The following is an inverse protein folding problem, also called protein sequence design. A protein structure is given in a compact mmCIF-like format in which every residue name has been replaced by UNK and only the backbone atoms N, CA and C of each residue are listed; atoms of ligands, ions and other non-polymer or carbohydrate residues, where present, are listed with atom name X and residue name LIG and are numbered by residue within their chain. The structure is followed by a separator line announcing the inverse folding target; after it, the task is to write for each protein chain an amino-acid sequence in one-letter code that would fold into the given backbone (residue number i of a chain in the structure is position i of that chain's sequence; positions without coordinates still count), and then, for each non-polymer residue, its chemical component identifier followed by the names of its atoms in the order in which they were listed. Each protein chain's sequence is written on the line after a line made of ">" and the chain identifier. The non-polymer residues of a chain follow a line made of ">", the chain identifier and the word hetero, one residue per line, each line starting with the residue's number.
data_IF_158591699133
#
_entry.id   IF_158591699133
#
_cell.length_a   1.000
_cell.length_b   1.000
_cell.length_c   1.000
_cell.angle_alpha   90.00
_cell.angle_beta   90.00
_cell.angle_gamma   90.00
#
_symmetry.space_group_name_H-M   'P 1'
#
loop_
_entity.id
_entity.type
_entity.pdbx_description
1 polymer ?
#
# COMPACT_ATOMS: atom_id res chain seq x y z
N UNK A 1 -1.43 30.87 41.60
CA UNK A 1 -2.70 30.31 41.74
C UNK A 1 -2.98 31.20 40.17
N UNK A 2 -3.16 30.51 39.45
CA UNK A 2 -3.42 31.18 37.88
C UNK A 2 -4.82 32.04 38.30
N UNK A 3 -5.32 32.67 37.75
CA UNK A 3 -5.90 34.36 37.45
C UNK A 3 -7.37 33.50 36.12
N UNK A 4 -8.30 33.24 36.56
CA UNK A 4 -9.60 32.65 35.57
C UNK A 4 -9.26 33.62 34.13
N UNK A 5 -8.76 34.60 34.15
CA UNK A 5 -8.29 35.39 33.00
C UNK A 5 -7.14 34.44 32.13
N UNK A 6 -6.35 34.34 33.29
CA UNK A 6 -5.09 33.49 32.06
C UNK A 6 -5.55 32.61 31.78
N UNK A 7 -6.35 31.21 32.61
CA UNK A 7 -6.71 30.64 32.08
C UNK A 7 -7.70 30.89 30.70
N UNK A 8 -8.42 31.65 30.70
CA UNK A 8 -8.55 31.64 29.53
C UNK A 8 -8.09 32.39 28.27
N UNK A 9 -7.30 32.63 28.14
CA UNK A 9 -6.45 33.13 27.42
C UNK A 9 -5.47 32.12 26.86
N UNK A 10 -5.14 31.03 27.87
CA UNK A 10 -4.19 30.01 27.51
C UNK A 10 -5.45 29.11 26.98
N UNK A 11 -6.42 28.90 26.72
CA UNK A 11 -7.49 27.84 26.46
C UNK A 11 -7.56 28.42 24.90
N UNK A 12 -7.73 30.00 25.00
CA UNK A 12 -7.65 30.12 23.35
C UNK A 12 -6.50 30.10 22.26
N UNK A 13 -5.06 30.27 23.41
CA UNK A 13 -4.08 30.04 22.73
C UNK A 13 -3.30 28.50 22.26
N UNK A 14 -3.64 27.73 23.37
CA UNK A 14 -3.83 26.54 22.66
C UNK A 14 -5.09 25.61 21.77
N UNK A 15 -5.96 26.36 21.62
CA UNK A 15 -6.91 26.20 20.41
C UNK A 15 -6.69 27.16 19.41
N UNK A 16 -5.49 28.03 19.05
CA UNK A 16 -4.89 28.39 17.96
C UNK A 16 -3.76 27.67 17.61
N UNK A 17 -2.87 27.51 18.75
CA UNK A 17 -1.69 26.39 18.38
C UNK A 17 -2.45 24.85 17.94
N UNK A 18 -3.19 24.48 18.11
CA UNK A 18 -3.87 23.32 17.32
C UNK A 18 -4.05 23.29 15.81
N UNK A 19 -4.84 24.71 15.66
CA UNK A 19 -5.29 25.13 14.46
C UNK A 19 -4.36 25.56 13.10
N UNK A 20 -3.66 26.17 13.99
CA UNK A 20 -2.17 26.30 13.10
C UNK A 20 -1.52 24.74 13.08
N UNK A 21 -0.94 24.21 13.67
CA UNK A 21 -0.55 23.09 13.63
C UNK A 21 -1.30 22.31 12.49
N UNK A 22 -2.47 21.71 12.38
CA UNK A 22 -3.41 21.60 11.30
C UNK A 22 -3.15 21.87 9.84
N UNK A 23 -3.15 23.27 9.91
CA UNK A 23 -2.85 24.16 8.79
C UNK A 23 -1.86 24.13 7.82
N UNK A 24 -0.44 23.77 9.43
CA UNK A 24 0.87 24.08 8.61
C UNK A 24 1.07 22.50 8.24
N UNK A 25 0.62 21.19 8.57
CA UNK A 25 1.05 19.81 8.17
C UNK A 25 0.09 19.83 7.22
N UNK A 26 -0.89 20.30 6.80
CA UNK A 26 -1.43 20.35 5.33
C UNK A 26 -1.00 20.95 4.23
N UNK A 27 -0.25 22.36 4.67
CA UNK A 27 0.67 23.29 3.69
C UNK A 27 1.73 22.30 3.38
N UNK A 28 2.58 21.60 3.93
CA UNK A 28 3.87 21.07 3.68
C UNK A 28 3.56 19.95 3.40
N UNK A 29 2.53 18.85 2.97
CA UNK A 29 2.36 18.16 2.19
C UNK A 29 1.74 18.95 0.77
N UNK A 30 0.95 19.57 0.37
CA UNK A 30 0.15 20.44 -1.07
C UNK A 30 1.47 20.89 -1.20
N UNK A 31 2.60 21.73 -0.93
CA UNK A 31 3.80 22.54 -1.57
C UNK A 31 5.21 21.47 -1.78
N UNK A 32 4.64 19.81 -1.43
CA UNK A 32 5.80 19.02 -1.04
C UNK A 32 6.98 19.32 -2.70
N UNK A 33 8.29 18.79 -2.04
CA UNK A 33 9.20 19.35 -2.20
C UNK A 33 8.87 18.67 -3.95
N UNK A 34 8.71 17.42 -3.62
CA UNK A 34 8.41 16.50 -5.37
C UNK A 34 7.35 15.95 -6.01
N UNK A 35 7.35 16.12 -6.87
CA UNK A 35 5.86 15.36 -7.48
C UNK A 35 6.33 14.06 -8.38
N UNK A 36 5.34 13.09 -7.87
CA UNK A 36 5.86 12.04 -8.79
C UNK A 36 4.24 11.43 -8.95
N UNK A 37 4.38 10.96 -10.57
CA UNK A 37 3.31 10.38 -11.28
C UNK A 37 2.97 8.65 -10.81
N UNK A 38 2.16 8.45 -9.99
CA UNK A 38 1.72 7.23 -9.53
C UNK A 38 0.77 6.40 -10.71
N UNK A 39 0.57 5.46 -11.02
CA UNK A 39 -0.08 4.55 -11.94
C UNK A 39 -1.54 4.16 -11.40
N UNK A 40 -2.56 4.31 -11.39
CA UNK A 40 -3.58 3.84 -10.32
C UNK A 40 -4.20 2.66 -11.45
N UNK A 41 -4.37 2.08 -10.68
CA UNK A 41 -5.08 0.57 -10.68
C UNK A 41 -6.59 0.53 -10.88
N UNK A 42 -7.46 0.41 -11.49
CA UNK A 42 -8.77 0.36 -11.24
C UNK A 42 -9.51 -0.32 -10.25
N UNK A 43 -10.33 -0.23 -9.07
CA UNK A 43 -11.20 -0.93 -8.29
C UNK A 43 -12.41 -0.49 -8.60
N UNK A 44 -13.16 -1.23 -8.24
CA UNK A 44 -15.03 -1.15 -8.75
C UNK A 44 -15.42 -0.15 -8.19
N UNK A 45 -15.47 0.99 -8.84
CA UNK A 45 -15.81 2.54 -9.19
C UNK A 45 -17.17 2.79 -8.03
N UNK A 46 -18.31 2.26 -7.94
CA UNK A 46 -19.57 2.36 -7.26
C UNK A 46 -20.12 2.11 -5.84
N UNK A 47 -20.09 2.40 -5.37
CA UNK A 47 -21.17 2.71 -3.81
C UNK A 47 -22.03 3.35 -4.27
N UNK A 48 -23.41 2.63 -4.57
CA UNK A 48 -24.63 3.53 -5.37
C UNK A 48 -25.25 4.21 -3.68
N UNK A 49 -24.38 4.30 -2.51
CA UNK A 49 -25.30 4.50 -1.18
C UNK A 49 -24.35 5.84 -0.45
N UNK A 50 -23.28 5.90 -0.85
CA UNK A 50 -22.47 6.58 -0.08
C UNK A 50 -22.08 8.15 -1.01
N UNK A 51 -22.36 8.42 -2.09
CA UNK A 51 -22.20 9.87 -2.77
C UNK A 51 -20.88 9.20 -3.93
N UNK A 52 -20.40 10.31 -5.16
CA UNK A 52 -19.32 10.28 -6.23
C UNK A 52 -18.38 10.29 -5.63
N UNK A 53 -17.66 9.19 -5.02
CA UNK A 53 -16.28 8.82 -5.15
C UNK A 53 -15.51 7.09 -5.63
N UNK A 54 -14.38 7.68 -5.48
CA UNK A 54 -13.71 6.49 -6.55
C UNK A 54 -12.58 6.23 -5.46
N UNK A 55 -12.89 4.76 -5.29
CA UNK A 55 -11.78 3.92 -4.67
C UNK A 55 -10.57 3.72 -5.40
N UNK A 56 -9.52 3.67 -5.62
CA UNK A 56 -8.50 3.13 -6.63
C UNK A 56 -7.45 2.70 -5.62
N UNK A 57 -6.66 2.14 -6.16
CA UNK A 57 -5.14 0.96 -5.84
C UNK A 57 -4.19 1.77 -6.61
N UNK A 58 -3.12 1.72 -6.36
CA UNK A 58 -1.74 1.80 -7.05
C UNK A 58 -0.70 0.84 -7.42
N UNK A 59 -0.20 1.26 -8.25
CA UNK A 59 0.60 -0.26 -8.87
C UNK A 59 1.96 -0.42 -7.84
N UNK A 60 2.18 0.62 -6.89
CA UNK A 60 2.64 0.29 -5.87
C UNK A 60 2.42 -0.20 -4.74
N UNK A 61 1.27 -0.34 -4.88
CA UNK A 61 0.44 -1.22 -3.15
C UNK A 61 0.62 -2.39 -3.00
N UNK A 62 0.82 -3.49 -4.17
CA UNK A 62 1.00 -4.72 -3.80
C UNK A 62 2.61 -4.85 -4.44
N UNK A 63 3.43 -5.09 -3.11
CA UNK A 63 5.00 -5.23 -3.42
C UNK A 63 5.23 -6.45 -2.73
N UNK A 64 5.55 -7.19 -3.16
CA UNK A 64 6.36 -8.70 -3.21
C UNK A 64 7.57 -8.49 -1.72
N UNK A 65 7.25 -9.71 -1.02
CA UNK A 65 8.38 -9.49 -0.24
C UNK A 65 9.73 -9.69 -0.01
N UNK A 66 10.11 -10.11 -1.31
CA UNK A 66 11.59 -9.74 -1.58
C UNK A 66 12.13 -8.40 -2.08
N UNK A 67 11.20 -7.53 -2.03
CA UNK A 67 11.32 -5.65 -2.39
C UNK A 67 11.75 -5.72 -0.49
N UNK A 68 11.88 -6.21 0.22
CA UNK A 68 12.09 -5.95 1.99
C UNK A 68 13.61 -6.52 1.87
N UNK A 69 14.45 -5.67 2.25
CA UNK A 69 16.12 -5.69 2.69
C UNK A 69 16.63 -5.87 3.99
N UNK A 70 15.33 -5.98 4.71
CA UNK A 70 15.63 -5.94 6.60
C UNK A 70 15.30 -7.21 7.06
N UNK A 71 16.36 -7.48 7.65
CA UNK A 71 15.33 -8.82 8.44
C UNK A 71 14.43 -9.13 9.47
N UNK A 72 14.00 -7.93 9.51
CA UNK A 72 12.81 -7.24 10.81
C UNK A 72 11.20 -8.20 9.90
N UNK A 73 10.56 -8.71 11.01
CA UNK A 73 8.99 -9.29 10.39
C UNK A 73 8.21 -7.98 10.54
N UNK A 74 7.53 -7.83 9.06
CA UNK A 74 6.67 -6.80 8.80
C UNK A 74 5.05 -7.75 9.44
N UNK A 75 4.19 -6.45 10.05
CA UNK A 75 3.24 -6.68 10.79
C UNK A 75 2.47 -6.07 9.60
N UNK A 76 0.87 -6.38 9.71
CA UNK A 76 -0.39 -5.56 9.85
C UNK A 76 -0.17 -4.41 10.36
N UNK A 77 -0.77 -3.52 10.00
CA UNK A 77 -0.38 -2.34 10.81
C UNK A 77 0.59 -1.23 10.61
N UNK A 78 1.83 -1.97 10.27
CA UNK A 78 2.91 -1.57 10.36
C UNK A 78 3.53 -0.16 9.52
N UNK A 79 3.98 1.03 9.57
CA UNK A 79 4.37 1.75 8.97
C UNK A 79 5.35 1.53 8.17
N UNK A 80 5.51 2.14 7.17
CA UNK A 80 6.68 1.66 5.98
C UNK A 80 6.90 2.57 5.15
N UNK A 81 8.14 2.42 4.43
CA UNK A 81 8.36 3.63 3.04
C UNK A 81 8.80 2.35 2.42
N UNK A 82 8.62 3.36 0.88
CA UNK A 82 8.50 2.47 -0.13
C UNK A 82 9.63 3.64 -0.94
N UNK A 83 10.69 3.03 -1.10
CA UNK A 83 11.36 3.91 -2.36
C UNK A 83 10.95 3.84 -3.44
N UNK A 84 11.09 4.47 -4.45
CA UNK A 84 10.37 4.95 -5.51
C UNK A 84 11.36 5.48 -6.57
N UNK A 85 11.48 4.55 -7.67
CA UNK A 85 12.38 5.01 -8.98
C UNK A 85 11.51 5.27 -10.29
N UNK A 86 11.61 6.20 -10.90
CA UNK A 86 11.52 6.68 -11.93
C UNK A 86 11.69 5.63 -12.95
N UNK A 87 10.41 5.05 -13.34
CA UNK A 87 10.27 4.13 -14.85
C UNK A 87 9.72 4.20 -15.80
N UNK A 88 10.01 4.45 -16.94
CA UNK A 88 9.40 5.42 -18.37
C UNK A 88 8.38 6.67 -17.79
N UNK A 89 6.48 6.37 -17.56
CA UNK A 89 6.19 7.47 -17.61
C UNK A 89 5.88 7.02 -15.62
N UNK A 90 5.97 6.64 -14.99
CA UNK A 90 5.35 6.34 -14.04
C UNK A 90 6.89 5.40 -12.83
N UNK A 91 6.34 6.15 -11.60
CA UNK A 91 6.76 5.84 -10.22
C UNK A 91 6.86 4.31 -9.93
N UNK A 92 8.06 3.96 -10.03
CA UNK A 92 7.53 2.49 -9.60
C UNK A 92 8.28 1.70 -8.23
N UNK A 93 7.66 0.95 -7.35
CA UNK A 93 8.60 0.79 -6.26
C UNK A 93 9.84 0.21 -6.49
N UNK A 94 11.08 0.51 -5.95
CA UNK A 94 12.33 -0.11 -5.83
C UNK A 94 12.46 -1.04 -4.83
N UNK A 95 11.98 -0.54 -3.90
CA UNK A 95 12.61 -1.02 -2.19
C UNK A 95 11.54 -0.84 -1.34
N UNK A 96 11.21 -1.66 -0.14
CA UNK A 96 10.45 -1.32 1.05
C UNK A 96 11.50 -1.16 1.89
N UNK A 97 10.99 -0.63 3.33
CA UNK A 97 11.72 0.11 4.40
C UNK A 97 10.70 0.29 5.46
N UNK A 98 11.30 -0.66 6.95
CA UNK A 98 10.15 0.42 7.87
C UNK A 98 10.76 1.40 8.60
N UNK A 99 12.58 1.60 8.49
CA UNK A 99 12.67 3.11 8.54
C UNK A 99 13.15 4.09 7.45
N UNK A 100 13.01 5.32 8.46
CA UNK A 100 12.97 6.82 6.93
C UNK A 100 13.97 6.27 6.25
N UNK A 101 14.43 6.46 4.70
CA UNK A 101 15.54 6.62 4.14
C UNK A 101 16.56 8.13 4.01
N UNK A 102 17.50 7.77 4.72
CA UNK A 102 18.51 8.77 5.08
C UNK A 102 19.08 9.06 3.32
N UNK A 103 19.15 8.35 2.61
CA UNK A 103 20.05 8.30 1.08
C UNK A 103 19.66 9.48 0.91
N UNK A 104 20.56 10.97 0.65
CA UNK A 104 20.26 12.16 0.01
C UNK A 104 19.78 11.20 -1.47
N UNK A 105 18.70 12.27 -2.17
CA UNK A 105 18.27 12.79 -3.39
C UNK A 105 17.47 11.18 -3.90
N UNK A 106 17.13 10.15 -2.45
CA UNK A 106 15.99 9.51 -2.60
C UNK A 106 14.69 10.02 -2.44
N UNK A 107 13.53 9.22 -3.68
CA UNK A 107 12.31 10.21 -3.80
C UNK A 107 11.59 8.70 -2.65
N UNK A 108 11.35 8.70 -1.76
CA UNK A 108 10.38 7.73 -1.36
C UNK A 108 8.43 8.18 -0.49
N UNK A 109 7.69 6.91 -0.70
CA UNK A 109 5.94 6.97 0.12
C UNK A 109 6.13 6.68 1.06
N UNK A 110 5.26 7.09 2.14
CA UNK A 110 5.06 6.34 3.38
C UNK A 110 4.00 5.83 3.48
N UNK A 111 3.55 4.55 3.76
CA UNK A 111 2.14 4.23 3.85
C UNK A 111 2.05 3.10 5.18
N UNK A 112 1.32 2.63 4.96
CA UNK A 112 0.68 1.46 5.87
C UNK A 112 0.31 0.26 5.60
N UNK A 113 1.04 -0.75 6.01
CA UNK A 113 0.69 -2.31 6.27
C UNK A 113 -0.64 -2.79 6.04
N UNK A 114 -1.24 -2.77 5.09
CA UNK A 114 -2.99 -3.07 5.27
C UNK A 114 -2.94 -4.75 5.19
N UNK A 115 -2.55 -5.55 4.57
CA UNK A 115 -2.37 -7.15 4.88
C UNK A 115 -1.35 -7.62 4.02
N UNK A 116 -0.98 -8.31 4.54
CA UNK A 116 0.36 -9.12 3.95
C UNK A 116 -0.52 -10.48 3.48
N UNK A 117 -0.55 -11.05 2.46
CA UNK A 117 -0.91 -12.07 1.99
C UNK A 117 0.04 -13.68 1.64
N UNK A 118 -0.23 -14.44 2.22
CA UNK A 118 0.41 -16.21 1.51
C UNK A 118 0.15 -16.27 0.69
N UNK A 119 0.86 -15.74 -0.76
CA UNK A 119 0.30 -16.84 -1.98
C UNK A 119 1.21 -18.17 -2.10
N UNK A 120 0.33 -18.76 -1.26
CA UNK A 120 0.96 -20.19 -1.55
C UNK A 120 0.35 -20.84 -2.35
N UNK A 121 1.08 -21.45 -3.46
CA UNK A 121 1.11 -21.82 -4.83
C UNK A 121 -0.43 -23.23 -4.55
N UNK A 122 -1.47 -22.87 -4.88
CA UNK A 122 -3.12 -23.74 -4.14
C UNK A 122 -3.02 -24.42 -5.78
N UNK A 123 -1.98 -24.64 -6.63
CA UNK A 123 -2.16 -25.09 -7.82
C UNK A 123 -1.68 -26.62 -7.92
N UNK A 124 -1.21 -26.92 -6.63
CA UNK A 124 -0.92 -28.47 -6.60
C UNK A 124 -2.29 -29.36 -6.36
N UNK A 125 -2.42 -28.71 -7.28
CA UNK A 125 -4.09 -30.39 -7.55
C UNK A 125 -3.24 -31.69 -7.77
N UNK A 126 -3.07 -32.47 -6.58
CA UNK A 126 -2.49 -33.83 -6.83
C UNK A 126 -3.40 -34.67 -7.95
N UNK A 127 -2.32 -34.07 -9.14
CA UNK A 127 -2.42 -34.89 -10.20
C UNK A 127 -3.27 -36.35 -10.00
N UNK A 128 -4.45 -36.71 -10.91
CA UNK A 128 -5.46 -37.64 -10.44
C UNK A 128 -4.13 -38.96 -10.09
N UNK A 129 -4.64 -39.43 -9.16
CA UNK A 129 -4.40 -40.44 -8.30
C UNK A 129 -4.71 -41.99 -9.21
N UNK A 130 -4.14 -42.56 -10.05
CA UNK A 130 -4.08 -43.51 -10.75
C UNK A 130 -3.85 -44.77 -10.24
N UNK A 131 -4.94 -45.62 -9.44
CA UNK A 131 -5.04 -46.48 -8.39
C UNK A 131 -4.84 -47.45 -9.51
N UNK A 132 -3.11 -47.82 -8.81
CA UNK A 132 -3.09 -49.09 -9.34
C UNK A 132 -3.29 -50.49 -8.61
N UNK A 133 -3.60 -51.66 -9.14
CA UNK A 133 -4.52 -52.23 -8.44
C UNK A 133 -3.58 -53.16 -7.38
N UNK A 134 -3.66 -52.83 -6.31
CA UNK A 134 -3.30 -53.56 -5.09
C UNK A 134 -3.39 -55.27 -5.51
N UNK A 135 -2.05 -55.29 -5.37
CA UNK A 135 -1.31 -57.18 -5.21
C UNK A 135 -0.89 -57.48 -3.76
N UNK A 136 -1.46 -58.38 -2.83
CA UNK A 136 -1.30 -58.39 -1.95
C UNK A 136 -0.47 -59.75 -1.25
N UNK A 137 0.94 -59.39 -0.85
CA UNK A 137 1.82 -60.59 -0.49
C UNK A 137 2.85 -59.84 0.46
N UNK A 138 1.98 -60.56 2.05
CA UNK A 138 3.34 -61.03 3.28
C UNK A 138 3.68 -59.29 4.06
N UNK A 139 3.45 -59.47 5.22
CA UNK A 139 4.02 -59.15 6.42
C UNK A 139 5.55 -59.92 6.48
N UNK A 140 6.63 -59.62 7.03
CA UNK A 140 6.69 -58.69 8.35
C UNK A 140 7.92 -57.56 8.51
N UNK A 141 7.68 -56.72 9.22
CA UNK A 141 8.62 -55.77 10.30
C UNK A 141 9.88 -55.42 9.70
N UNK A 142 10.01 -54.62 9.05
CA UNK A 142 11.16 -53.53 9.38
C UNK A 142 11.01 -51.85 9.82
N UNK A 143 11.58 -51.43 10.91
CA UNK A 143 11.82 -50.16 11.19
C UNK A 143 12.36 -49.21 10.27
N UNK A 144 11.67 -47.72 9.75
CA UNK A 144 12.23 -46.95 8.97
C UNK A 144 12.40 -45.74 9.64
N UNK A 145 13.69 -45.57 10.63
CA UNK A 145 14.38 -44.34 11.18
C UNK A 145 14.56 -43.18 9.97
N UNK A 146 13.69 -42.61 9.40
CA UNK A 146 14.18 -42.04 8.57
C UNK A 146 13.52 -40.60 8.41
N UNK A 147 14.36 -40.10 8.92
CA UNK A 147 14.75 -37.99 8.95
C UNK A 147 13.14 -37.76 9.01
N UNK A 148 13.03 -36.91 9.72
CA UNK A 148 12.06 -36.05 10.52
C UNK A 148 13.29 -34.57 9.46
N UNK A 149 12.87 -34.24 7.92
CA UNK A 149 13.35 -33.57 7.25
C UNK A 149 11.83 -32.82 7.17
N UNK A 150 11.69 -32.03 8.19
CA UNK A 150 11.03 -30.68 7.97
C UNK A 150 11.26 -30.10 6.78
N UNK A 151 11.56 -30.12 5.57
CA UNK A 151 12.32 -29.45 4.33
C UNK A 151 11.34 -28.11 4.58
N UNK A 152 11.77 -27.36 5.34
CA UNK A 152 11.70 -25.83 5.32
C UNK A 152 11.09 -25.40 4.01
N UNK A 153 9.56 -24.80 4.12
CA UNK A 153 8.87 -24.89 2.79
C UNK A 153 10.20 -23.58 2.48
N UNK A 154 11.01 -22.69 1.24
CA UNK A 154 11.59 -21.58 1.02
C UNK A 154 10.26 -20.35 1.41
N UNK A 155 10.60 -19.36 2.56
CA UNK A 155 9.75 -18.24 2.55
C UNK A 155 8.95 -17.74 1.30
N UNK A 156 7.89 -18.60 1.50
CA UNK A 156 6.31 -18.24 0.90
C UNK A 156 6.43 -16.43 0.53
N UNK A 157 6.06 -16.46 -1.16
CA UNK A 157 6.08 -14.97 -1.76
C UNK A 157 5.19 -14.37 -1.17
N UNK A 158 5.25 -14.09 -0.34
CA UNK A 158 4.59 -12.64 0.48
C UNK A 158 4.26 -11.50 0.03
N UNK A 159 3.02 -11.37 -0.47
CA UNK A 159 2.46 -9.98 -1.00
C UNK A 159 1.87 -8.81 -0.20
N UNK A 160 2.61 -7.90 0.19
CA UNK A 160 2.45 -6.99 1.06
C UNK A 160 1.30 -6.00 0.38
N UNK A 161 0.52 -5.99 0.83
CA UNK A 161 -0.52 -4.92 0.51
C UNK A 161 -0.61 -3.54 1.47
N UNK A 162 0.08 -2.37 0.72
CA UNK A 162 0.23 -0.80 1.19
C UNK A 162 -0.89 0.01 0.76
N UNK A 163 -1.15 0.74 1.85
CA UNK A 163 -1.86 1.98 1.93
C UNK A 163 -1.20 3.09 2.33
N UNK A 164 -1.28 4.52 1.37
CA UNK A 164 -0.79 5.17 1.37
C UNK A 164 -1.36 6.89 1.51
N UNK A 165 -2.67 6.44 1.98
CA UNK A 165 -4.08 7.39 2.69
C UNK A 165 -4.45 8.24 1.29
N UNK A 166 -4.00 8.16 -0.08
CA UNK A 166 -4.30 8.80 -1.14
C UNK A 166 -4.95 7.62 -2.19
N UNK A 167 -5.62 6.53 -1.16
CA UNK A 167 -6.47 5.77 -2.54
C UNK A 167 -8.07 6.40 -2.62
N UNK A 168 -8.50 6.99 -2.15
CA UNK A 168 -9.57 7.56 -2.04
C UNK A 168 -9.82 9.33 -2.52
N UNK A 169 -11.00 9.16 -4.19
CA UNK A 169 -10.88 10.10 -4.76
C UNK A 169 -12.40 10.59 -4.64
N UNK A 170 -12.64 12.12 -4.18
CA UNK A 170 -13.89 12.87 -4.19
C UNK A 170 -14.61 13.24 -5.62
N UNK A 171 -15.13 12.60 -6.32
CA UNK A 171 -15.86 13.43 -7.58
C UNK A 171 -16.45 14.70 -7.63
N UNK A 172 -16.09 15.23 -7.95
CA UNK A 172 -16.61 16.83 -8.16
C UNK A 172 -18.43 16.40 -8.80
N UNK A 173 -19.39 17.39 -8.21
CA UNK A 173 -20.96 16.70 -8.35
C UNK A 173 -20.77 17.04 -9.93
N UNK A 174 -21.73 16.00 -10.73
CA UNK A 174 -22.08 16.44 -12.12
C UNK A 174 -21.04 15.45 -12.74
N UNK A 175 -19.66 15.25 -12.59
CA UNK A 175 -18.63 14.84 -13.24
C UNK A 175 -18.68 12.85 -13.32
N UNK A 176 -19.36 12.51 -12.14
CA UNK A 176 -19.25 11.14 -12.60
C UNK A 176 -20.23 10.26 -12.97
N UNK A 177 -21.47 10.72 -13.73
CA UNK A 177 -22.52 10.27 -13.84
C UNK A 177 -22.28 9.18 -15.39
N UNK A 178 -21.39 10.33 -16.40
CA UNK A 178 -20.98 9.59 -17.22
C UNK A 178 -19.60 9.15 -17.93
N UNK A 179 -19.10 8.76 -16.54
CA UNK A 179 -17.91 8.74 -16.87
C UNK A 179 -17.63 7.13 -16.43
N UNK A 180 -16.47 6.36 -17.71
CA UNK A 180 -16.35 5.39 -16.79
C UNK A 180 -14.58 4.95 -16.65
N UNK A 181 -14.45 4.38 -15.54
CA UNK A 181 -13.27 4.19 -15.33
C UNK A 181 -12.32 2.88 -15.82
N UNK A 182 -13.34 2.14 -16.53
CA UNK A 182 -12.92 0.65 -16.66
C UNK A 182 -12.02 0.83 -18.15
N UNK A 183 -10.80 -0.36 -18.30
CA UNK A 183 -9.91 -0.58 -19.82
C UNK A 183 -9.56 1.44 -19.90
N UNK A 184 -9.54 2.11 -19.00
CA UNK A 184 -8.40 3.31 -19.09
C UNK A 184 -7.40 3.74 -18.58
N UNK A 185 -6.40 4.04 -18.98
CA UNK A 185 -5.23 4.62 -18.34
C UNK A 185 -5.44 5.41 -17.31
N UNK A 186 -4.99 4.98 -16.46
CA UNK A 186 -5.24 5.71 -14.97
C UNK A 186 -3.88 6.40 -13.82
N UNK A 187 -3.99 8.03 -13.75
CA UNK A 187 -2.49 7.71 -13.24
C UNK A 187 -2.91 9.02 -12.28
N UNK A 188 -2.18 9.35 -10.61
CA UNK A 188 -2.28 10.28 -10.01
C UNK A 188 -1.04 10.70 -9.87
N UNK A 189 -0.86 12.49 -10.13
CA UNK A 189 0.18 13.09 -9.49
C UNK A 189 -0.11 13.55 -8.09
N UNK A 190 0.97 12.85 -7.75
CA UNK A 190 1.26 13.16 -5.85
C UNK A 190 2.13 13.91 -5.58
N UNK A 191 2.18 14.75 -4.64
CA UNK A 191 3.18 15.49 -4.21
C UNK A 191 3.43 14.87 -2.79
N UNK A 192 4.97 14.91 -2.92
CA UNK A 192 5.87 13.81 -1.69
C UNK A 192 6.24 15.14 -0.60
N UNK A 193 6.15 15.35 0.53
CA UNK A 193 7.11 15.42 1.45
C UNK A 193 8.11 14.81 1.88
N UNK A 194 9.11 15.74 2.63
CA UNK A 194 10.15 15.12 3.41
C UNK A 194 10.20 14.15 3.79
N UNK A 195 8.72 13.89 4.42
CA UNK A 195 8.90 12.54 5.29
C UNK A 195 8.13 11.22 4.82
N UNK A 196 7.52 11.45 3.74
CA UNK A 196 7.23 10.86 2.39
C UNK A 196 5.47 10.78 2.50
N UNK A 197 4.66 11.98 3.46
CA UNK A 197 3.69 11.96 3.28
C UNK A 197 3.09 12.14 1.88
N UNK A 198 2.06 11.51 1.71
CA UNK A 198 1.56 11.74 0.34
C UNK A 198 0.34 12.94 -0.18
N UNK A 199 0.02 13.48 -0.77
CA UNK A 199 -1.08 14.11 -1.17
C UNK A 199 -1.41 13.77 -3.00
N UNK A 200 -2.66 13.31 -3.22
CA UNK A 200 -3.22 13.66 -4.56
C UNK A 200 -3.44 14.90 -5.00
N UNK A 201 -2.62 14.92 -5.94
CA UNK A 201 -3.05 16.76 -6.78
C UNK A 201 -3.55 16.62 -7.89
N UNK A 202 -3.65 15.95 -8.68
CA UNK A 202 -4.71 15.64 -9.84
C UNK A 202 -4.28 13.84 -10.46
N UNK A 203 -5.78 14.00 -10.70
CA UNK A 203 -5.69 12.69 -11.54
C UNK A 203 -5.89 12.79 -13.23
N UNK A 204 -5.23 11.78 -13.69
CA UNK A 204 -4.95 12.00 -15.12
C UNK A 204 -5.23 10.57 -15.50
N UNK A 205 -6.05 10.83 -16.76
CA UNK A 205 -6.74 9.61 -17.45
C UNK A 205 -7.07 10.24 -19.05
N UNK A 206 -6.34 8.70 -19.29
CA UNK A 206 -5.65 8.45 -20.71
C UNK A 206 -4.79 9.63 -21.20
N UNK A 207 -4.15 10.44 -20.36
CA UNK A 207 -2.93 11.40 -20.25
C UNK A 207 -3.45 12.48 -20.25
N UNK A 208 -5.10 12.64 -20.14
CA UNK A 208 -5.44 13.63 -19.67
C UNK A 208 -5.64 14.03 -18.53
N UNK A 209 -5.76 15.30 -17.62
CA UNK A 209 -5.89 15.75 -15.86
C UNK A 209 -7.60 15.40 -16.17
N UNK A 210 -7.99 14.63 -15.18
CA UNK A 210 -9.09 14.75 -15.10
C UNK A 210 -9.50 14.73 -13.05
N UNK A 211 -10.89 15.29 -13.10
CA UNK A 211 -11.83 16.12 -13.63
C UNK A 211 -10.98 17.33 -13.56
#
# INVERSE_FOLDING_TARGET
>A
MITKQTKFIIAIAVQLVIIFAIIIFKISVLTGAVEVLLRIEPVDPRDPLRGDYVTFQYGISNIYSYFFREDETIKNGDTVYVILRERGKYWEAESLQKNKPTGENQIFIKGKVASIGFTGQSNVFPASEQVLPFNSTTSPKQEISVVKERTMLPPMNENINIIYGIEEYFIPEGMGRDFNFFNKEAAGLVALDENGNAALKKIYIDDKPWP
#
